data_IF_747867821631
#
_entry.id   IF_747867821631
#
_cell.length_a   1.000
_cell.length_b   1.000
_cell.length_c   1.000
_cell.angle_alpha   90.00
_cell.angle_beta   90.00
_cell.angle_gamma   90.00
#
_symmetry.space_group_name_H-M   'P 1'
#
loop_
_entity.id
_entity.type
_entity.pdbx_description
1 polymer ?
#
# COMPACT_ATOMS: atom_id res chain seq x y z
N UNK A 1 -18.29 -52.10 55.82
CA UNK A 1 -18.10 -53.34 54.64
C UNK A 1 -17.23 -53.06 53.82
N UNK A 2 -16.01 -53.06 53.66
CA UNK A 2 -14.99 -54.17 53.57
C UNK A 2 -14.88 -54.25 52.50
N UNK A 3 -14.01 -54.35 51.89
CA UNK A 3 -12.51 -55.01 52.02
C UNK A 3 -11.49 -54.71 50.08
N UNK A 4 -10.63 -54.23 50.45
CA UNK A 4 -9.11 -54.91 50.47
C UNK A 4 -8.88 -55.01 49.47
N UNK A 5 -7.24 -54.65 49.13
CA UNK A 5 -5.92 -55.19 48.78
C UNK A 5 -6.25 -55.77 46.76
N UNK A 6 -4.62 -55.44 46.25
CA UNK A 6 -3.55 -55.16 46.52
C UNK A 6 -2.56 -54.61 45.68
N UNK A 7 -1.41 -54.53 45.93
CA UNK A 7 -0.13 -54.45 45.13
C UNK A 7 0.99 -55.69 45.23
N UNK A 8 1.67 -55.72 44.75
CA UNK A 8 2.68 -54.96 44.30
C UNK A 8 3.23 -55.65 42.83
N UNK A 9 4.93 -55.27 42.34
CA UNK A 9 6.12 -55.35 42.67
C UNK A 9 6.78 -55.05 40.97
N UNK A 10 7.82 -54.35 41.34
CA UNK A 10 8.81 -54.09 40.67
C UNK A 10 9.19 -55.53 39.52
N UNK A 11 10.44 -54.46 38.43
CA UNK A 11 11.26 -54.63 38.46
C UNK A 11 11.88 -54.25 37.14
N UNK A 12 12.80 -53.15 37.62
CA UNK A 12 14.80 -53.18 36.79
C UNK A 12 14.64 -52.52 35.63
N UNK A 13 15.14 -51.06 35.55
CA UNK A 13 16.72 -50.78 35.33
C UNK A 13 16.95 -51.02 33.84
N UNK A 14 17.19 -49.81 33.11
CA UNK A 14 17.85 -49.50 32.61
C UNK A 14 18.68 -48.26 31.63
N UNK A 15 19.09 -46.77 32.21
CA UNK A 15 20.11 -46.73 30.75
C UNK A 15 19.43 -45.50 30.16
N UNK A 16 19.49 -44.13 30.06
CA UNK A 16 21.08 -43.11 29.17
C UNK A 16 19.96 -43.05 27.56
N UNK A 17 19.56 -42.32 27.49
CA UNK A 17 19.78 -41.21 26.21
C UNK A 17 19.33 -40.00 26.46
N UNK A 18 20.43 -38.93 26.51
CA UNK A 18 20.30 -37.68 26.43
C UNK A 18 20.55 -37.51 24.71
N UNK A 19 18.84 -36.85 24.57
CA UNK A 19 18.51 -36.04 23.11
C UNK A 19 18.64 -35.14 23.77
N UNK A 20 19.61 -34.40 23.42
CA UNK A 20 20.02 -32.81 22.98
C UNK A 20 19.52 -32.59 21.77
N UNK A 21 18.09 -31.64 22.41
CA UNK A 21 17.50 -30.90 20.87
C UNK A 21 18.53 -29.86 20.43
N UNK A 22 18.61 -30.26 18.79
CA UNK A 22 19.42 -30.10 18.10
C UNK A 22 19.45 -28.02 17.82
N UNK A 23 20.07 -27.81 18.62
CA UNK A 23 19.94 -25.89 18.48
C UNK A 23 20.36 -25.58 16.78
N UNK A 24 21.16 -26.49 16.01
CA UNK A 24 21.36 -26.17 14.75
C UNK A 24 19.74 -26.12 13.96
N UNK A 25 18.68 -26.95 14.06
CA UNK A 25 17.19 -26.81 13.95
C UNK A 25 16.58 -25.01 14.13
N UNK A 26 17.30 -25.05 14.77
CA UNK A 26 16.39 -23.73 15.17
C UNK A 26 17.01 -22.35 14.70
N UNK A 27 18.37 -22.43 15.07
CA UNK A 27 19.28 -21.40 14.03
C UNK A 27 18.49 -21.07 12.26
N UNK A 28 18.05 -22.26 11.62
CA UNK A 28 18.07 -22.42 10.37
C UNK A 28 16.59 -21.81 10.00
N UNK A 29 15.72 -21.99 10.75
CA UNK A 29 14.66 -21.16 10.66
C UNK A 29 14.48 -19.83 11.44
N UNK A 30 15.35 -20.06 12.07
CA UNK A 30 15.66 -18.19 12.03
C UNK A 30 16.05 -17.00 10.93
N UNK A 31 17.00 -17.83 10.65
CA UNK A 31 18.23 -17.42 9.42
C UNK A 31 16.78 -17.27 8.98
N UNK A 32 15.75 -18.15 8.22
CA UNK A 32 14.82 -18.26 6.92
C UNK A 32 13.92 -17.11 7.16
N UNK A 33 13.58 -16.23 8.53
CA UNK A 33 12.62 -15.46 8.57
C UNK A 33 13.30 -14.66 8.59
N UNK A 34 14.62 -13.96 9.02
CA UNK A 34 15.05 -12.59 8.91
C UNK A 34 16.37 -12.23 7.59
N UNK A 35 16.78 -13.32 7.02
CA UNK A 35 17.46 -13.21 5.87
C UNK A 35 16.88 -13.03 4.30
N UNK A 36 15.78 -13.81 3.84
CA UNK A 36 15.16 -14.51 2.75
C UNK A 36 15.45 -13.71 1.57
N UNK A 37 15.08 -12.56 1.36
CA UNK A 37 15.31 -12.02 0.31
C UNK A 37 16.79 -11.91 -1.21
N UNK A 38 17.77 -11.45 -0.13
CA UNK A 38 18.55 -10.72 -0.62
C UNK A 38 19.74 -11.98 -0.63
N UNK A 39 19.82 -13.17 0.02
CA UNK A 39 20.36 -14.21 -0.48
C UNK A 39 20.12 -15.18 -1.60
N UNK A 40 19.19 -15.42 -1.83
CA UNK A 40 18.67 -16.09 -3.34
C UNK A 40 18.55 -15.74 -4.69
N UNK A 41 19.03 -14.69 -4.65
CA UNK A 41 19.29 -13.95 -6.14
C UNK A 41 21.34 -13.90 -6.34
N UNK A 42 21.76 -14.32 -5.41
CA UNK A 42 23.38 -14.30 -6.19
C UNK A 42 23.81 -15.76 -6.24
N UNK A 43 23.06 -16.98 -5.81
CA UNK A 43 23.42 -18.00 -6.23
C UNK A 43 23.41 -19.37 -7.47
N UNK A 44 22.42 -18.90 -8.22
CA UNK A 44 21.87 -19.32 -9.13
C UNK A 44 21.87 -18.62 -10.35
N UNK A 45 22.58 -18.28 -10.60
CA UNK A 45 22.75 -17.32 -11.97
C UNK A 45 23.62 -18.30 -13.39
N UNK A 46 24.36 -19.26 -12.70
CA UNK A 46 24.95 -20.75 -13.34
C UNK A 46 24.39 -21.54 -14.23
N UNK A 47 22.94 -21.57 -14.23
CA UNK A 47 22.53 -23.26 -14.88
C UNK A 47 21.16 -22.65 -15.40
N UNK A 48 20.17 -21.74 -15.11
CA UNK A 48 18.80 -21.65 -15.78
C UNK A 48 19.08 -21.26 -17.24
N UNK A 49 18.30 -21.84 -17.92
CA UNK A 49 17.73 -21.61 -19.43
C UNK A 49 16.87 -20.68 -19.09
N UNK A 50 17.23 -20.05 -20.40
CA UNK A 50 17.04 -18.39 -20.67
C UNK A 50 15.40 -18.19 -20.68
N UNK A 51 15.37 -18.06 -19.42
CA UNK A 51 13.69 -17.61 -18.89
C UNK A 51 13.12 -16.59 -19.30
N UNK A 52 11.85 -16.41 -19.72
CA UNK A 52 11.25 -15.22 -20.44
C UNK A 52 11.71 -14.61 -21.03
N UNK A 53 11.63 -14.52 -22.48
CA UNK A 53 11.69 -13.37 -23.54
C UNK A 53 10.25 -12.66 -22.44
N UNK A 54 10.45 -11.69 -22.21
CA UNK A 54 9.56 -11.09 -22.04
C UNK A 54 8.43 -11.41 -23.29
N UNK A 55 6.91 -11.43 -23.04
CA UNK A 55 6.23 -11.46 -24.27
C UNK A 55 6.35 -9.78 -24.90
N UNK A 56 6.95 -10.25 -26.41
CA UNK A 56 6.71 -8.67 -26.86
C UNK A 56 5.68 -8.48 -27.27
N UNK A 57 4.12 -8.72 -27.20
CA UNK A 57 3.35 -8.70 -27.26
C UNK A 57 2.88 -7.08 -27.27
N UNK A 58 1.94 -6.52 -27.56
CA UNK A 58 1.09 -5.22 -27.52
C UNK A 58 0.14 -5.32 -26.02
N UNK A 59 0.42 -6.68 -26.01
CA UNK A 59 -1.09 -7.32 -24.33
C UNK A 59 -1.00 -6.20 -23.46
N UNK A 60 -1.83 -5.70 -23.12
CA UNK A 60 -1.71 -4.66 -21.40
C UNK A 60 -2.38 -6.03 -20.48
N UNK A 61 -1.63 -6.42 -19.34
CA UNK A 61 -1.38 -7.04 -18.46
C UNK A 61 -1.41 -6.46 -17.44
N UNK A 62 -2.81 -6.39 -16.37
CA UNK A 62 -2.67 -5.40 -15.52
C UNK A 62 -2.37 -6.51 -13.72
N UNK A 63 -1.38 -6.40 -13.03
CA UNK A 63 -1.36 -6.83 -11.79
C UNK A 63 -1.75 -5.88 -10.50
N UNK A 64 -3.00 -6.11 -9.60
CA UNK A 64 -3.69 -5.22 -8.51
C UNK A 64 -3.57 -5.67 -7.14
N UNK A 65 -3.48 -4.96 -6.46
CA UNK A 65 -4.27 -5.50 -4.93
C UNK A 65 -5.88 -5.09 -4.52
N UNK A 66 -6.61 -5.80 -4.46
CA UNK A 66 -8.12 -5.07 -4.11
C UNK A 66 -8.26 -4.05 -3.28
N UNK A 67 -7.97 -3.40 -3.19
CA UNK A 67 -7.81 -2.21 -2.86
C UNK A 67 -8.06 -0.67 -3.95
N UNK A 68 -8.77 0.39 -3.07
CA UNK A 68 -9.68 1.59 -4.20
C UNK A 68 -8.65 2.06 -4.97
N UNK A 69 -7.34 1.81 -4.55
CA UNK A 69 -6.04 2.49 -4.75
C UNK A 69 -5.89 2.21 -6.55
N UNK A 70 -6.34 1.50 -7.20
CA UNK A 70 -6.11 0.83 -8.35
C UNK A 70 -7.30 0.81 -8.98
N UNK A 71 -8.40 1.49 -8.62
CA UNK A 71 -9.61 2.27 -9.31
C UNK A 71 -9.02 2.95 -10.77
N UNK A 72 -8.14 3.55 -11.12
CA UNK A 72 -8.17 4.29 -12.43
C UNK A 72 -7.77 3.17 -13.41
N UNK A 73 -6.96 2.14 -12.82
CA UNK A 73 -6.50 0.99 -13.97
C UNK A 73 -7.95 0.31 -14.19
N UNK A 74 -8.51 -0.13 -13.35
CA UNK A 74 -9.66 -1.00 -13.66
C UNK A 74 -10.61 -0.31 -14.15
N UNK A 75 -10.96 0.97 -14.07
CA UNK A 75 -11.88 2.04 -14.54
C UNK A 75 -11.72 1.80 -16.14
N UNK A 76 -10.28 2.13 -16.41
CA UNK A 76 -10.08 1.42 -18.24
C UNK A 76 -10.20 0.38 -17.92
N UNK A 77 -10.17 -0.34 -17.59
CA UNK A 77 -10.16 -2.49 -18.18
C UNK A 77 -11.95 -2.19 -18.30
N UNK A 78 -12.64 -1.95 -17.14
CA UNK A 78 -13.84 -2.06 -17.21
C UNK A 78 -14.86 -1.23 -18.51
N UNK A 79 -14.50 -0.32 -18.57
CA UNK A 79 -14.86 0.85 -19.45
C UNK A 79 -14.18 0.61 -20.77
N UNK A 80 -13.80 -0.48 -21.12
CA UNK A 80 -12.92 -0.97 -22.14
C UNK A 80 -12.27 0.73 -23.04
N UNK A 81 -11.31 1.15 -22.21
CA UNK A 81 -10.75 2.26 -22.79
C UNK A 81 -9.08 1.94 -23.24
N UNK A 82 -8.77 0.90 -22.60
CA UNK A 82 -7.28 0.25 -23.74
C UNK A 82 -8.07 0.20 -25.04
N UNK A 83 -9.56 -0.73 -25.43
CA UNK A 83 -9.84 -0.98 -26.72
C UNK A 83 -9.99 0.32 -27.30
N UNK A 84 -10.78 1.10 -26.77
CA UNK A 84 -11.21 2.70 -27.63
C UNK A 84 -9.34 3.16 -28.41
N UNK A 85 -8.10 2.87 -27.44
CA UNK A 85 -7.25 3.04 -27.67
C UNK A 85 -6.45 2.29 -28.85
N UNK A 86 -6.94 1.55 -29.48
CA UNK A 86 -6.56 0.18 -30.34
C UNK A 86 -5.96 -0.89 -29.62
N UNK A 87 -5.33 -0.63 -27.97
CA UNK A 87 -4.58 -2.12 -26.76
C UNK A 87 -5.60 -3.26 -26.53
N UNK A 88 -5.29 -4.02 -26.86
CA UNK A 88 -5.82 -5.65 -26.42
C UNK A 88 -5.35 -5.20 -24.98
N UNK A 89 -6.32 -6.11 -23.91
CA UNK A 89 -6.41 -5.97 -22.44
C UNK A 89 -6.84 -7.12 -21.47
N UNK A 90 -5.94 -7.69 -21.20
CA UNK A 90 -6.23 -8.85 -20.16
C UNK A 90 -7.04 -8.49 -19.22
N UNK A 91 -7.87 -9.41 -18.26
CA UNK A 91 -8.49 -9.13 -17.31
C UNK A 91 -7.49 -9.20 -16.26
N UNK A 92 -8.05 -7.69 -15.26
CA UNK A 92 -6.66 -7.65 -14.45
C UNK A 92 -6.58 -8.67 -13.56
N UNK A 93 -5.69 -9.14 -13.06
CA UNK A 93 -5.22 -9.91 -12.16
C UNK A 93 -5.45 -9.83 -10.62
N UNK A 94 -5.68 -9.86 -9.79
CA UNK A 94 -5.98 -9.34 -8.29
C UNK A 94 -4.85 -10.50 -7.76
N UNK A 95 -3.59 -9.56 -7.08
CA UNK A 95 -2.85 -9.86 -6.12
C UNK A 95 -3.15 -9.64 -4.58
N UNK A 96 -3.07 -10.55 -3.81
CA UNK A 96 -3.37 -10.28 -2.56
C UNK A 96 -2.13 -9.60 -0.82
N UNK A 97 -1.13 -9.35 -1.80
CA UNK A 97 -0.02 -8.66 -1.22
C UNK A 97 1.18 -8.02 -1.41
N UNK A 98 1.73 -6.46 -1.49
CA UNK A 98 2.67 -6.05 -2.24
C UNK A 98 4.24 -7.47 -2.63
N UNK A 99 4.36 -7.87 -1.59
CA UNK A 99 5.65 -8.50 -2.19
C UNK A 99 5.57 -9.47 -3.63
N UNK A 100 4.30 -10.40 -3.76
CA UNK A 100 3.89 -11.24 -4.78
C UNK A 100 3.54 -10.31 -6.03
N UNK A 101 2.71 -9.03 -5.98
CA UNK A 101 2.41 -7.84 -6.79
C UNK A 101 3.94 -7.20 -7.06
N UNK A 102 4.96 -7.03 -6.43
CA UNK A 102 6.69 -6.77 -6.55
C UNK A 102 6.77 -7.74 -8.11
N UNK A 103 7.17 -9.26 -6.96
CA UNK A 103 7.48 -10.52 -7.84
C UNK A 103 6.74 -10.80 -9.84
N UNK A 104 5.58 -10.71 -9.34
CA UNK A 104 5.05 -10.46 -10.76
C UNK A 104 5.11 -9.64 -11.85
N UNK A 105 5.97 -7.76 -11.28
CA UNK A 105 5.75 -6.94 -11.83
C UNK A 105 7.71 -7.56 -12.00
N UNK A 106 8.55 -7.70 -11.57
CA UNK A 106 9.81 -7.99 -12.19
C UNK A 106 10.26 -9.22 -12.42
N UNK A 107 9.26 -10.49 -12.80
CA UNK A 107 9.41 -11.38 -13.69
C UNK A 107 8.76 -11.20 -15.01
N UNK A 108 8.33 -9.64 -15.08
CA UNK A 108 7.05 -9.37 -16.48
C UNK A 108 6.09 -10.26 -16.58
N UNK A 109 5.28 -10.59 -15.43
CA UNK A 109 4.21 -11.43 -15.41
C UNK A 109 2.89 -10.02 -16.02
N UNK A 110 3.41 -8.91 -15.21
CA UNK A 110 2.56 -7.41 -15.10
C UNK A 110 3.25 -6.56 -16.26
N UNK A 111 2.62 -5.41 -16.90
CA UNK A 111 3.44 -4.90 -17.89
C UNK A 111 2.76 -3.18 -17.36
N UNK A 112 1.49 -3.54 -16.40
CA UNK A 112 0.64 -2.45 -15.74
C UNK A 112 0.81 -2.35 -14.40
N UNK A 113 1.31 -1.86 -13.38
CA UNK A 113 0.88 -1.77 -12.02
C UNK A 113 0.71 -0.77 -11.18
N UNK A 114 0.34 -0.87 -10.89
CA UNK A 114 0.08 -0.01 -9.21
C UNK A 114 1.09 -0.16 -7.94
N UNK A 115 1.72 0.48 -7.53
CA UNK A 115 2.44 0.17 -6.02
C UNK A 115 2.10 1.70 -5.32
N UNK A 116 1.92 1.18 -3.97
CA UNK A 116 2.95 2.79 -2.77
C UNK A 116 3.81 2.80 -3.32
N UNK A 117 3.41 4.63 -3.05
CA UNK A 117 4.66 5.39 -3.46
C UNK A 117 5.83 5.11 -3.23
N UNK A 118 6.50 5.16 -2.26
CA UNK A 118 7.86 4.32 -2.07
C UNK A 118 8.39 3.20 -2.39
N UNK A 119 7.65 2.24 -2.90
CA UNK A 119 7.93 0.96 -3.47
C UNK A 119 9.01 1.17 -4.78
N UNK A 120 8.45 2.07 -5.95
CA UNK A 120 9.55 1.99 -6.62
C UNK A 120 10.38 3.05 -6.46
N UNK A 121 11.07 3.78 -5.30
CA UNK A 121 12.03 4.37 -4.79
C UNK A 121 13.15 2.94 -4.81
N UNK A 122 12.58 2.18 -3.97
CA UNK A 122 13.56 0.92 -3.15
C UNK A 122 13.58 0.17 -3.96
N UNK A 123 12.54 0.03 -5.15
CA UNK A 123 13.35 -1.07 -6.11
C UNK A 123 14.00 -0.30 -7.31
N UNK A 124 14.19 0.72 -7.37
CA UNK A 124 15.22 1.81 -8.16
C UNK A 124 16.43 1.95 -7.72
N UNK A 125 16.46 2.18 -6.59
CA UNK A 125 17.46 2.71 -5.67
C UNK A 125 18.38 1.84 -4.85
N UNK A 126 17.82 0.95 -4.04
CA UNK A 126 18.50 -0.16 -3.59
C UNK A 126 18.40 -1.20 -4.67
N UNK A 127 17.43 -2.08 -5.54
CA UNK A 127 17.68 -3.11 -6.08
C UNK A 127 17.80 -2.99 -7.93
N UNK A 128 18.27 -1.70 -7.52
CA UNK A 128 18.58 -1.12 -9.30
C UNK A 128 17.72 -1.53 -10.62
N UNK A 129 16.10 -2.02 -10.61
CA UNK A 129 15.35 -2.07 -11.20
C UNK A 129 14.61 -1.18 -12.24
N UNK A 130 14.80 -1.42 -12.91
CA UNK A 130 13.93 -0.30 -14.01
C UNK A 130 12.47 0.00 -13.91
N UNK A 131 11.87 0.97 -12.71
CA UNK A 131 10.62 0.84 -12.62
C UNK A 131 10.51 2.54 -13.10
N UNK A 132 9.47 3.27 -13.57
CA UNK A 132 9.15 4.32 -13.81
C UNK A 132 7.83 4.69 -13.10
N UNK A 133 7.74 5.91 -12.77
CA UNK A 133 6.27 6.23 -12.27
C UNK A 133 5.49 6.80 -13.40
N UNK A 134 4.70 6.09 -14.02
CA UNK A 134 4.09 7.11 -15.01
C UNK A 134 3.14 7.73 -15.02
N UNK A 135 2.20 7.87 -13.52
CA UNK A 135 1.39 8.59 -13.18
C UNK A 135 0.71 8.46 -11.77
N UNK A 136 0.04 9.18 -10.95
CA UNK A 136 -0.80 8.61 -9.56
C UNK A 136 -1.65 7.86 -10.05
N UNK A 137 -2.31 7.03 -9.03
CA UNK A 137 -3.06 6.47 -8.94
C UNK A 137 -4.43 6.76 -8.15
N UNK A 138 -4.16 7.44 -7.04
CA UNK A 138 -5.33 7.91 -6.38
C UNK A 138 -4.25 8.92 -5.35
N UNK A 139 -5.05 10.01 -5.01
CA UNK A 139 -4.77 10.80 -3.47
C UNK A 139 -5.67 10.38 -2.18
N UNK A 140 -5.28 10.75 -1.22
CA UNK A 140 -6.04 10.00 0.00
C UNK A 140 -6.24 8.76 0.19
N UNK A 141 -7.57 8.29 0.29
CA UNK A 141 -8.08 6.79 0.33
C UNK A 141 -7.47 6.16 1.31
N UNK A 142 -6.86 6.64 2.94
CA UNK A 142 -6.44 6.04 3.75
C UNK A 142 -6.97 6.45 4.95
N UNK A 143 -6.89 5.98 5.97
CA UNK A 143 -6.88 6.07 7.64
C UNK A 143 -6.33 4.93 8.03
N UNK A 144 -5.71 5.70 9.55
CA UNK A 144 -5.69 5.20 10.91
C UNK A 144 -7.09 4.96 11.87
N UNK A 145 -6.86 3.41 11.80
CA UNK A 145 -8.14 2.59 12.18
C UNK A 145 -7.62 2.12 14.20
N UNK A 146 -8.35 2.28 14.58
CA UNK A 146 -8.41 1.77 16.23
C UNK A 146 -9.47 0.60 16.17
N UNK A 147 -8.90 -0.33 17.10
CA UNK A 147 -10.11 -1.30 17.23
C UNK A 147 -11.19 -1.01 18.67
N UNK A 148 -12.49 -1.19 18.55
CA UNK A 148 -13.64 -0.55 19.28
C UNK A 148 -12.84 -1.77 20.89
N UNK A 149 -12.08 -2.22 21.02
CA UNK A 149 -11.85 -2.84 22.19
C UNK A 149 -10.80 -2.12 22.62
N UNK A 150 -10.63 -0.85 22.46
CA UNK A 150 -9.21 0.10 22.71
C UNK A 150 -10.03 1.09 23.14
N UNK A 151 -9.12 2.53 24.02
CA UNK A 151 -9.63 3.37 24.16
C UNK A 151 -8.39 4.58 23.96
N UNK A 152 -7.88 4.17 22.48
CA UNK A 152 -7.46 4.94 22.37
C UNK A 152 -8.33 6.40 21.33
N UNK A 153 -7.52 7.34 21.34
CA UNK A 153 -8.52 8.41 20.94
C UNK A 153 -7.64 9.35 20.09
N UNK A 154 -6.11 9.21 20.53
CA UNK A 154 -5.42 10.09 19.41
C UNK A 154 -4.20 9.38 19.51
N UNK A 155 -2.94 9.74 18.94
CA UNK A 155 -1.45 9.44 18.60
C UNK A 155 -1.04 9.28 19.81
N UNK A 156 -1.07 9.71 20.77
CA UNK A 156 -0.57 9.27 22.03
C UNK A 156 -0.67 8.20 22.63
N UNK A 157 -1.95 7.61 22.67
CA UNK A 157 -2.39 6.35 22.79
C UNK A 157 -2.15 5.54 22.20
N UNK A 158 -1.49 5.44 21.16
CA UNK A 158 -0.85 4.41 20.34
C UNK A 158 0.88 4.13 21.58
N UNK A 159 1.14 4.79 22.53
CA UNK A 159 2.24 4.42 23.23
C UNK A 159 1.92 2.92 23.91
N UNK A 160 2.75 2.01 23.47
CA UNK A 160 2.61 0.28 24.79
C UNK A 160 2.10 -0.20 23.64
N UNK A 161 1.07 0.03 21.87
CA UNK A 161 0.95 -0.71 20.94
C UNK A 161 0.80 -1.68 20.25
N UNK A 162 0.69 -2.46 19.47
CA UNK A 162 0.62 -3.31 18.17
C UNK A 162 0.16 -2.38 17.23
N UNK A 163 0.61 -1.76 16.10
CA UNK A 163 -0.05 -1.26 14.73
C UNK A 163 0.07 -1.76 13.44
N UNK A 164 -0.26 -2.14 12.94
CA UNK A 164 -0.40 -3.21 11.25
C UNK A 164 0.09 -1.43 10.06
N UNK A 165 1.37 -1.98 9.39
CA UNK A 165 1.23 -1.29 8.30
C UNK A 165 1.25 -2.26 7.17
N UNK A 166 0.91 -1.82 5.53
CA UNK A 166 0.91 -2.80 4.95
C UNK A 166 2.12 -2.90 4.13
N UNK A 167 3.20 -2.28 4.20
CA UNK A 167 4.34 -2.57 3.52
C UNK A 167 5.50 -1.64 4.20
N UNK A 168 6.54 -1.91 4.26
CA UNK A 168 7.93 -1.17 5.32
C UNK A 168 8.00 -0.08 4.04
N UNK A 169 7.64 -0.17 2.88
CA UNK A 169 7.99 1.39 2.14
C UNK A 169 6.66 1.62 1.32
N UNK A 170 5.99 2.24 2.32
CA UNK A 170 4.29 2.70 2.32
C UNK A 170 4.25 4.07 2.80
N UNK A 171 3.27 5.07 1.83
CA UNK A 171 2.87 6.31 2.34
C UNK A 171 2.57 6.24 3.93
N UNK A 172 1.21 4.96 3.83
CA UNK A 172 1.19 4.64 5.49
C UNK A 172 1.96 4.85 6.51
N UNK A 173 3.15 3.92 6.44
CA UNK A 173 4.35 4.12 7.01
C UNK A 173 4.85 5.20 7.43
N UNK A 174 4.93 6.05 6.63
CA UNK A 174 5.53 7.30 6.59
C UNK A 174 4.26 8.44 7.14
N UNK A 175 3.12 8.62 6.99
CA UNK A 175 2.40 9.59 7.69
C UNK A 175 2.09 8.96 9.25
N UNK A 176 1.97 7.73 9.16
CA UNK A 176 1.89 7.40 10.47
C UNK A 176 3.17 7.60 11.65
N UNK A 177 4.49 7.37 11.13
CA UNK A 177 5.63 7.50 11.71
C UNK A 177 5.99 9.44 11.93
N UNK A 178 5.44 10.23 10.74
CA UNK A 178 5.38 11.49 11.09
C UNK A 178 4.16 11.85 12.55
N UNK A 179 3.28 11.27 12.50
CA UNK A 179 2.42 11.21 13.50
C UNK A 179 2.25 11.13 15.06
N UNK A 180 3.39 10.00 14.81
CA UNK A 180 3.67 9.57 15.92
C UNK A 180 5.03 10.22 16.51
N UNK A 181 5.89 10.57 15.66
CA UNK A 181 7.00 11.48 16.43
C UNK A 181 6.47 13.05 16.55
N UNK A 182 5.25 13.02 16.44
CA UNK A 182 4.68 14.81 16.93
C UNK A 182 4.17 14.61 17.97
N UNK A 183 3.82 13.53 17.87
CA UNK A 183 2.83 12.69 19.65
C UNK A 183 3.91 12.19 20.67
N UNK A 184 5.44 12.36 20.49
CA UNK A 184 6.36 11.56 21.21
C UNK A 184 5.95 10.42 21.15
N UNK A 185 6.02 9.32 20.39
CA UNK A 185 6.12 7.96 20.38
C UNK A 185 6.99 7.52 19.70
N UNK A 186 7.63 6.56 19.73
CA UNK A 186 8.76 6.25 19.40
C UNK A 186 8.38 4.95 18.62
N UNK A 187 8.18 4.78 16.98
CA UNK A 187 8.18 3.34 16.19
C UNK A 187 9.14 2.47 16.05
N UNK A 188 9.18 1.60 16.57
CA UNK A 188 10.15 0.11 17.12
C UNK A 188 9.33 -0.92 16.06
N UNK A 189 10.41 -1.67 15.80
CA UNK A 189 10.33 -3.41 15.23
C UNK A 189 10.87 -4.20 16.32
N UNK A 190 9.97 -4.83 16.54
CA UNK A 190 9.86 -5.72 17.78
C UNK A 190 9.59 -7.57 18.13
N UNK A 191 9.07 -8.52 17.97
CA UNK A 191 8.58 -9.35 18.48
C UNK A 191 6.99 -9.36 19.24
N UNK A 192 6.15 -9.75 18.92
CA UNK A 192 4.84 -8.85 19.45
C UNK A 192 4.62 -9.68 21.33
N UNK A 193 5.58 -10.08 21.49
CA UNK A 193 5.78 -10.63 22.84
C UNK A 193 6.68 -10.04 23.43
N UNK A 194 7.08 -9.33 22.83
CA UNK A 194 8.70 -8.38 23.42
C UNK A 194 7.32 -7.45 24.34
N UNK A 195 7.96 -7.06 25.54
CA UNK A 195 7.74 -5.73 25.90
C UNK A 195 7.87 -4.37 25.29
N UNK A 196 6.82 -3.38 25.47
CA UNK A 196 6.86 -2.28 24.89
C UNK A 196 7.35 -1.20 26.01
N UNK A 197 7.73 -0.22 26.04
CA UNK A 197 8.04 1.08 26.94
C UNK A 197 6.71 1.52 26.49
N UNK A 198 5.90 2.66 27.60
CA UNK A 198 5.33 3.12 27.51
C UNK A 198 5.38 4.69 25.83
N UNK A 199 6.25 5.12 25.82
CA UNK A 199 6.44 5.60 24.63
C UNK A 199 6.90 5.36 23.33
N UNK A 200 6.83 3.45 23.25
CA UNK A 200 6.92 2.99 21.92
C UNK A 200 5.71 2.07 21.19
N UNK A 201 5.57 2.66 20.32
CA UNK A 201 4.74 1.38 19.42
C UNK A 201 5.25 0.60 18.45
N UNK A 202 4.87 -0.68 18.14
CA UNK A 202 5.19 -1.46 17.61
C UNK A 202 4.73 -1.88 16.64
N UNK A 203 5.35 -1.57 15.35
CA UNK A 203 4.82 -1.99 13.86
C UNK A 203 5.12 -3.28 13.29
N UNK A 204 3.72 -3.67 12.84
CA UNK A 204 3.74 -5.00 11.95
C UNK A 204 4.08 -5.28 10.90
N UNK A 205 4.19 -5.27 9.64
CA UNK A 205 3.72 -5.52 8.16
C UNK A 205 2.48 -6.95 8.22
N UNK A 206 1.34 -6.51 7.76
CA UNK A 206 0.24 -7.05 7.62
C UNK A 206 -0.40 -6.74 6.27
N UNK A 207 -0.90 -8.10 5.11
CA UNK A 207 -1.35 -7.85 3.89
C UNK A 207 -2.91 -6.86 4.72
N UNK A 208 -3.22 -6.14 3.58
CA UNK A 208 -4.20 -5.16 3.79
C UNK A 208 -5.53 -5.94 3.98
N UNK A 209 -5.56 -7.25 3.47
CA UNK A 209 -7.01 -8.10 3.92
C UNK A 209 -7.23 -8.77 4.67
N UNK A 210 -6.07 -8.49 5.61
CA UNK A 210 -5.67 -9.71 7.03
C UNK A 210 -5.58 -8.64 8.20
N UNK A 211 -5.95 -7.72 8.37
CA UNK A 211 -5.73 -6.03 8.77
C UNK A 211 -7.05 -6.49 9.57
N UNK A 212 -8.22 -5.77 9.23
CA UNK A 212 -9.08 -6.06 9.86
C UNK A 212 -9.91 -7.09 10.78
N UNK A 213 -9.43 -8.78 10.00
CA UNK A 213 -9.47 -9.70 10.89
C UNK A 213 -8.82 -9.73 11.92
N UNK A 214 -7.43 -9.52 11.40
CA UNK A 214 -6.55 -9.52 12.82
C UNK A 214 -6.75 -8.06 14.12
N UNK A 215 -7.46 -6.80 13.82
CA UNK A 215 -8.15 -6.06 14.73
C UNK A 215 -9.38 -6.69 15.49
N UNK A 216 -9.75 -7.20 14.64
CA UNK A 216 -11.11 -8.45 15.52
C UNK A 216 -10.86 -8.84 16.42
N UNK A 217 -9.71 -10.25 15.84
CA UNK A 217 -9.02 -10.96 16.87
C UNK A 217 -8.12 -10.17 17.94
N UNK A 218 -8.58 -9.35 17.80
CA UNK A 218 -7.16 -8.31 19.24
C UNK A 218 -5.65 -8.60 19.01
N UNK A 219 -5.18 -9.12 17.76
CA UNK A 219 -3.90 -9.51 17.50
C UNK A 219 -2.93 -8.67 17.44
N UNK A 220 -3.60 -7.28 17.02
CA UNK A 220 -2.98 -5.57 16.59
C UNK A 220 -4.20 -4.62 17.49
N UNK A 221 -3.47 -3.77 17.61
CA UNK A 221 -4.26 -2.40 18.54
C UNK A 221 -5.09 -1.41 17.58
N UNK A 222 -4.41 -1.24 16.44
CA UNK A 222 -4.42 -0.41 15.31
C UNK A 222 -4.13 -0.49 13.89
N UNK A 223 -4.39 -0.23 12.92
CA UNK A 223 -4.03 -0.45 11.41
C UNK A 223 -4.17 0.54 10.62
N UNK A 224 -3.39 1.25 9.97
CA UNK A 224 -3.31 2.31 8.69
C UNK A 224 -3.08 1.41 7.40
N UNK A 225 -4.16 1.59 6.47
CA UNK A 225 -4.30 1.37 5.06
C UNK A 225 -5.22 2.00 4.34
N UNK A 226 -4.88 1.54 3.13
CA UNK A 226 -5.92 1.79 1.86
C UNK A 226 -6.96 1.38 2.30
N UNK A 227 -8.28 1.88 1.60
CA UNK A 227 -9.52 1.62 1.54
C UNK A 227 -9.84 0.32 0.30
N UNK A 228 -10.56 -0.56 0.28
CA UNK A 228 -11.78 -0.01 1.25
C UNK A 228 -11.91 -1.17 2.89
N UNK A 229 -10.34 -1.38 3.24
CA UNK A 229 -10.38 -1.83 4.57
C UNK A 229 -10.37 -1.09 5.88
N UNK A 230 -11.08 -0.05 5.70
CA UNK A 230 -11.33 0.91 6.59
C UNK A 230 -12.69 1.17 6.80
N UNK A 231 -13.08 1.09 5.61
CA UNK A 231 -14.39 1.40 5.36
C UNK A 231 -15.27 -0.52 6.36
N UNK A 232 -14.38 -1.45 5.99
CA UNK A 232 -14.69 -2.54 6.09
C UNK A 232 -14.47 -3.22 7.87
N UNK A 233 -13.34 -2.29 8.61
CA UNK A 233 -12.78 -2.65 9.49
C UNK A 233 -14.29 -1.60 10.25
N UNK A 234 -15.11 -0.24 10.11
CA UNK A 234 -16.02 -0.06 10.52
C UNK A 234 -17.02 -0.81 10.99
N UNK A 235 -17.53 -1.32 9.59
CA UNK A 235 -18.80 -1.87 9.57
C UNK A 235 -18.76 -3.27 9.62
N UNK A 236 -17.34 -4.16 9.99
CA UNK A 236 -17.17 -5.80 10.05
C UNK A 236 -16.64 -5.97 11.34
N UNK A 237 -15.92 -5.22 11.65
CA UNK A 237 -14.85 -5.48 12.78
C UNK A 237 -14.90 -4.52 14.22
N UNK A 238 -15.82 -3.27 14.21
CA UNK A 238 -16.24 -3.16 15.31
C UNK A 238 -14.57 -1.63 15.21
N UNK A 239 -14.30 -1.53 14.47
CA UNK A 239 -13.52 -0.40 14.31
C UNK A 239 -14.08 1.02 14.16
N UNK A 240 -12.89 2.11 14.72
CA UNK A 240 -13.23 3.04 14.79
C UNK A 240 -12.15 4.15 14.10
N UNK A 241 -12.43 4.87 12.85
CA UNK A 241 -11.82 6.09 12.38
C UNK A 241 -10.50 6.74 13.41
N UNK A 242 -9.50 6.68 13.40
CA UNK A 242 -8.71 7.97 14.80
C UNK A 242 -8.55 8.90 13.79
N UNK A 243 -7.52 8.59 12.18
CA UNK A 243 -7.79 10.04 11.66
C UNK A 243 -7.56 9.58 10.24
N UNK A 244 -7.56 10.28 9.22
CA UNK A 244 -7.68 9.73 8.00
C UNK A 244 -6.41 10.69 7.46
N UNK A 245 -5.70 10.15 6.36
CA UNK A 245 -4.30 10.40 5.78
C UNK A 245 -4.02 12.03 5.22
N UNK A 246 -5.50 11.95 4.75
CA UNK A 246 -5.71 12.80 3.85
C UNK A 246 -6.19 14.55 4.58
N UNK A 247 -6.59 14.09 6.09
CA UNK A 247 -6.57 15.00 7.09
C UNK A 247 -5.55 15.90 7.61
N UNK A 248 -4.03 14.61 7.45
CA UNK A 248 -2.94 14.91 7.85
C UNK A 248 -2.07 15.54 6.56
N UNK A 249 -2.17 15.16 5.34
CA UNK A 249 -1.32 15.65 4.02
C UNK A 249 -2.35 15.25 3.23
N UNK A 250 -2.39 17.14 3.05
CA UNK A 250 -3.81 17.46 2.08
C UNK A 250 -3.48 16.79 0.96
N UNK A 251 -4.37 16.18 0.29
CA UNK A 251 -4.30 15.29 -1.18
C UNK A 251 -3.23 14.30 -1.05
N UNK A 252 -2.24 13.42 0.03
CA UNK A 252 -1.21 12.84 -0.53
C UNK A 252 -1.14 11.88 -1.83
N UNK A 253 -0.18 11.61 -2.28
CA UNK A 253 -0.27 10.66 -3.27
C UNK A 253 -0.11 8.91 -2.57
N UNK A 254 -1.02 8.06 -2.83
CA UNK A 254 -0.74 6.51 -1.43
C UNK A 254 -0.18 5.94 -2.82
N UNK A 255 -0.74 5.44 -4.03
CA UNK A 255 -0.48 4.52 -4.94
C UNK A 255 -0.27 5.58 -6.42
N UNK A 256 0.81 4.48 -7.11
CA UNK A 256 1.52 5.07 -7.93
C UNK A 256 1.36 4.17 -9.56
N UNK A 257 0.99 4.45 -10.55
CA UNK A 257 0.97 3.83 -11.41
C UNK A 257 2.50 3.39 -12.30
N UNK A 258 2.85 2.23 -11.99
CA UNK A 258 4.37 2.00 -12.52
C UNK A 258 4.04 1.24 -14.16
N UNK A 259 5.52 1.03 -14.60
CA UNK A 259 5.85 0.57 -16.02
C UNK A 259 7.27 0.57 -16.09
N UNK A 260 7.61 -0.71 -16.28
CA UNK A 260 9.22 -1.10 -16.60
C UNK A 260 9.86 -0.11 -17.78
N UNK A 261 10.92 0.72 -17.54
CA UNK A 261 11.50 1.53 -18.06
C UNK A 261 12.54 1.17 -19.38
N UNK A 262 12.31 -0.05 -19.49
CA UNK A 262 12.90 -0.66 -20.76
C UNK A 262 11.36 -0.89 -22.06
N UNK A 263 9.79 -1.13 -21.60
CA UNK A 263 8.66 -0.93 -21.88
C UNK A 263 8.86 0.69 -22.67
N UNK A 264 9.02 1.32 -21.84
CA UNK A 264 8.06 2.68 -22.05
C UNK A 264 9.54 2.85 -23.11
N UNK A 265 10.46 3.20 -22.90
CA UNK A 265 11.76 3.67 -24.26
C UNK A 265 11.52 2.52 -25.54
N UNK A 266 11.25 1.74 -25.24
CA UNK A 266 10.72 0.32 -26.59
C UNK A 266 9.83 0.53 -27.50
N UNK A 267 8.65 0.81 -26.63
CA UNK A 267 7.25 1.25 -27.29
C UNK A 267 6.66 2.61 -27.16
N UNK A 268 7.04 3.48 -27.00
CA UNK A 268 6.40 5.12 -26.67
C UNK A 268 5.32 5.35 -27.11
N UNK A 269 4.60 5.14 -28.16
CA UNK A 269 3.66 5.00 -29.18
C UNK A 269 1.78 4.24 -28.28
N UNK A 270 2.80 3.02 -28.04
CA UNK A 270 1.86 1.78 -27.25
C UNK A 270 1.58 2.53 -25.43
N UNK A 271 2.93 3.14 -25.04
CA UNK A 271 3.01 3.57 -23.94
C UNK A 271 1.92 4.52 -23.79
N UNK A 272 2.07 5.66 -24.76
CA UNK A 272 1.21 6.83 -24.77
C UNK A 272 0.07 6.37 -24.81
N UNK A 273 -1.01 5.10 -25.22
CA UNK A 273 -2.22 4.81 -25.66
C UNK A 273 -2.46 4.04 -24.44
N UNK A 274 -1.48 3.36 -23.56
CA UNK A 274 -1.54 3.10 -22.22
C UNK A 274 -2.15 4.58 -21.35
N UNK A 275 -1.57 5.09 -21.47
CA UNK A 275 -1.90 6.02 -20.93
C UNK A 275 -2.25 6.95 -20.44
N UNK A 276 -3.25 7.30 -21.99
CA UNK A 276 -4.61 8.05 -22.03
C UNK A 276 -5.51 7.17 -21.97
N UNK A 277 -5.45 6.05 -21.79
CA UNK A 277 -6.94 4.71 -21.44
C UNK A 277 -7.15 4.77 -19.33
N UNK A 278 -5.29 5.18 -18.80
CA UNK A 278 -5.50 5.21 -17.59
C UNK A 278 -5.88 6.34 -16.76
N UNK A 279 -5.40 7.70 -18.15
CA UNK A 279 -5.86 8.80 -17.46
C UNK A 279 -7.20 9.19 -17.21
N UNK A 280 -8.00 8.81 -18.85
CA UNK A 280 -9.44 8.71 -18.93
C UNK A 280 -10.15 7.57 -18.17
N UNK A 281 -9.70 7.21 -17.23
CA UNK A 281 -10.07 6.09 -16.23
C UNK A 281 -9.89 6.73 -14.98
N UNK A 282 -8.75 7.43 -14.29
CA UNK A 282 -8.62 8.39 -13.44
C UNK A 282 -9.51 9.58 -13.71
N UNK A 283 -10.00 10.62 -14.25
CA UNK A 283 -10.86 11.67 -14.55
C UNK A 283 -12.21 10.58 -14.41
N UNK A 284 -12.90 10.31 -15.01
CA UNK A 284 -13.81 9.03 -14.72
C UNK A 284 -14.19 9.02 -13.56
N UNK A 285 -13.20 7.99 -13.04
CA UNK A 285 -13.66 7.84 -11.33
C UNK A 285 -13.30 8.80 -10.45
N UNK A 286 -13.05 10.19 -10.35
CA UNK A 286 -13.04 11.29 -9.74
C UNK A 286 -14.27 12.00 -10.15
N UNK A 287 -14.83 11.86 -10.99
CA UNK A 287 -16.24 12.37 -11.54
C UNK A 287 -17.73 11.30 -11.47
N UNK A 288 -17.18 10.04 -10.95
CA UNK A 288 -18.45 9.09 -11.13
C UNK A 288 -18.44 8.01 -9.69
N UNK A 289 -17.53 8.71 -8.28
CA UNK A 289 -17.31 7.62 -7.29
C UNK A 289 -18.16 6.86 -7.17
N UNK A 290 -19.17 6.85 -7.11
CA UNK A 290 -20.71 6.15 -6.25
C UNK A 290 -20.89 5.08 -7.45
N UNK A 291 -21.32 5.26 -8.87
CA UNK A 291 -21.49 4.70 -10.17
C UNK A 291 -19.71 3.19 -9.74
N UNK A 292 -18.70 4.16 -10.08
CA UNK A 292 -17.38 3.41 -9.79
C UNK A 292 -17.17 2.06 -8.47
N UNK A 293 -17.99 2.76 -7.36
CA UNK A 293 -17.77 2.01 -6.35
C UNK A 293 -18.72 0.71 -6.37
N UNK A 294 -19.53 0.66 -7.10
CA UNK A 294 -20.71 0.00 -7.64
C UNK A 294 -20.26 -1.02 -8.76
N UNK A 295 -19.55 -0.45 -9.78
CA UNK A 295 -18.98 -0.86 -10.58
C UNK A 295 -17.90 -2.22 -10.29
N UNK A 296 -16.77 -1.78 -9.24
CA UNK A 296 -15.83 -2.33 -9.10
C UNK A 296 -15.92 -3.40 -8.23
N UNK A 297 -16.95 -3.14 -7.11
CA UNK A 297 -17.81 -4.27 -6.33
C UNK A 297 -17.71 -5.69 -6.36
N UNK A 298 -17.77 -6.52 -5.69
CA UNK A 298 -18.07 -7.53 -5.77
C UNK A 298 -19.87 -8.19 -6.42
N UNK A 299 -20.54 -7.13 -5.99
CA UNK A 299 -21.46 -7.53 -6.64
C UNK A 299 -21.83 -6.50 -7.60
N UNK A 300 -20.69 -6.03 -8.57
CA UNK A 300 -20.85 -5.16 -9.97
C UNK A 300 -19.80 -6.28 -10.67
N UNK A 301 -19.03 -5.89 -11.34
CA UNK A 301 -17.78 -6.49 -12.05
C UNK A 301 -16.69 -7.33 -11.23
N UNK A 302 -16.89 -7.61 -9.93
CA UNK A 302 -16.03 -7.82 -9.21
C UNK A 302 -14.50 -7.72 -8.87
N UNK A 303 -13.77 -6.62 -9.50
CA UNK A 303 -12.65 -6.60 -9.30
C UNK A 303 -12.10 -6.28 -7.91
N UNK A 304 -12.95 -5.81 -6.67
CA UNK A 304 -12.76 -5.75 -5.71
C UNK A 304 -13.79 -6.69 -5.24
N UNK A 305 -13.36 -7.57 -4.01
CA UNK A 305 -13.85 -8.47 -3.30
C UNK A 305 -15.14 -8.29 -2.33
N UNK A 306 -14.98 -6.97 -1.76
CA UNK A 306 -15.81 -6.17 -1.31
C UNK A 306 -17.32 -6.00 -1.66
N UNK A 307 -18.35 -5.66 -0.64
CA UNK A 307 -20.03 -5.32 -1.58
C UNK A 307 -20.16 -4.01 -1.85
N UNK A 308 -20.69 -3.83 -2.47
CA UNK A 308 -20.64 -1.99 -2.60
C UNK A 308 -21.21 -1.11 -1.39
N UNK A 309 -21.97 -1.77 -0.47
CA UNK A 309 -22.34 -0.94 0.78
C UNK A 309 -20.21 -0.58 0.92
N UNK A 310 -19.78 -1.55 1.05
CA UNK A 310 -18.27 -1.01 1.90
C UNK A 310 -17.47 -0.22 0.65
N UNK A 311 -17.50 -0.55 -0.60
CA UNK A 311 -17.09 0.41 -1.43
C UNK A 311 -17.33 1.72 -1.65
N UNK A 312 -18.81 2.08 -1.72
CA UNK A 312 -19.46 2.84 -1.54
C UNK A 312 -18.94 3.81 -0.73
N UNK A 313 -18.72 3.36 0.98
CA UNK A 313 -18.66 3.96 2.18
C UNK A 313 -17.36 4.66 1.66
N UNK A 314 -16.05 3.12 1.27
CA UNK A 314 -15.14 3.59 0.97
C UNK A 314 -14.65 4.91 0.03
N UNK A 315 -16.02 5.29 -0.72
CA UNK A 315 -15.22 6.20 -1.98
C UNK A 315 -16.01 7.70 -1.76
N UNK A 316 -17.14 7.29 -1.29
CA UNK A 316 -18.13 8.75 -1.04
C UNK A 316 -18.34 9.31 0.59
N UNK A 317 -18.29 8.44 1.13
CA UNK A 317 -18.73 9.43 2.82
C UNK A 317 -18.27 9.82 3.64
N UNK A 318 -16.88 10.44 3.00
CA UNK A 318 -15.74 11.41 3.72
C UNK A 318 -16.72 13.12 3.17
N UNK A 319 -17.05 12.84 2.15
CA UNK A 319 -17.81 13.81 1.52
C UNK A 319 -19.16 14.45 2.74
N UNK A 320 -19.53 13.55 3.28
CA UNK A 320 -20.99 13.72 4.30
C UNK A 320 -20.29 13.64 6.02
N UNK A 321 -18.79 14.39 6.14
CA UNK A 321 -17.85 14.29 7.19
C UNK A 321 -18.65 14.56 8.23
N UNK A 322 -19.73 14.99 8.66
CA UNK A 322 -20.42 15.49 10.09
C UNK A 322 -19.32 14.12 11.32
N UNK A 323 -19.84 13.21 11.51
CA UNK A 323 -19.27 12.03 12.26
C UNK A 323 -18.22 12.04 12.58
N UNK A 324 -17.50 12.51 11.70
CA UNK A 324 -15.69 11.97 11.46
C UNK A 324 -15.17 13.26 11.99
N UNK A 325 -15.89 14.19 11.60
CA UNK A 325 -15.89 15.77 12.62
C UNK A 325 -15.72 15.62 14.24
N UNK A 326 -17.05 15.34 14.15
CA UNK A 326 -17.57 15.30 15.90
C UNK A 326 -16.50 14.19 16.55
N UNK A 327 -15.86 12.93 15.91
CA UNK A 327 -15.03 12.05 16.76
C UNK A 327 -13.90 12.78 16.83
N UNK A 328 -13.18 13.50 15.95
CA UNK A 328 -12.15 14.15 15.49
C UNK A 328 -10.96 13.04 14.81
N UNK A 329 -11.94 11.99 13.85
CA UNK A 329 -10.90 11.68 12.60
C UNK A 329 -10.68 12.32 11.38
N UNK A 330 -11.85 13.69 11.55
CA UNK A 330 -11.38 15.12 10.32
C UNK A 330 -11.32 16.19 11.35
N UNK A 331 -9.95 17.05 11.13
CA UNK A 331 -9.74 17.89 12.31
C UNK A 331 -9.56 19.32 11.02
N UNK A 332 -8.95 19.08 9.83
CA UNK A 332 -8.64 20.26 9.09
C UNK A 332 -9.46 20.51 8.04
N UNK A 333 -10.72 19.54 7.51
CA UNK A 333 -11.47 20.16 6.38
C UNK A 333 -11.74 21.34 6.34
N UNK A 334 -11.92 22.29 6.93
CA UNK A 334 -12.38 23.83 6.92
C UNK A 334 -10.95 24.64 5.56
N UNK A 335 -9.82 24.28 5.54
CA UNK A 335 -8.63 24.16 5.50
C UNK A 335 -8.26 23.49 4.47
N UNK A 336 -8.05 22.01 4.16
CA UNK A 336 -7.91 21.23 3.58
C UNK A 336 -9.10 21.27 2.53
N UNK A 337 -10.18 21.08 2.91
CA UNK A 337 -11.65 20.59 1.30
C UNK A 337 -11.74 19.26 0.82
N UNK A 338 -10.85 18.46 2.05
CA UNK A 338 -10.73 16.97 1.20
C UNK A 338 -11.84 15.95 0.84
N UNK A 339 -12.03 15.23 0.15
CA UNK A 339 -12.62 13.78 0.31
C UNK A 339 -12.37 12.76 0.11
N UNK A 340 -12.57 12.00 0.81
CA UNK A 340 -12.37 10.41 1.31
C UNK A 340 -10.95 10.00 0.59
N UNK A 341 -11.52 9.95 -0.89
CA UNK A 341 -10.47 9.41 -1.43
C UNK A 341 -10.68 10.26 -3.33
N UNK A 342 -9.43 10.60 -4.08
CA UNK A 342 -9.94 11.04 -5.35
C UNK A 342 -8.56 10.74 -6.20
N UNK A 343 -8.89 10.46 -7.27
CA UNK A 343 -7.83 9.77 -8.52
C UNK A 343 -7.40 10.78 -9.50
N UNK A 344 -6.37 11.80 -8.62
CA UNK A 344 -6.00 12.77 -9.33
C UNK A 344 -4.14 12.04 -10.24
N UNK A 345 -4.25 11.94 -11.23
CA UNK A 345 -3.14 11.37 -11.79
C UNK A 345 -1.98 12.37 -12.34
N UNK A 346 -1.81 13.26 -12.01
CA UNK A 346 -0.37 14.16 -12.49
C UNK A 346 0.38 13.95 -10.85
N UNK A 347 1.73 13.39 -11.10
CA UNK A 347 2.31 12.82 -9.78
C UNK A 347 3.22 14.30 -9.50
N UNK A 348 3.12 15.28 -8.87
CA UNK A 348 3.54 16.56 -8.27
C UNK A 348 4.89 16.45 -8.45
N UNK A 349 5.98 16.26 -8.36
CA UNK A 349 7.40 16.83 -8.20
C UNK A 349 7.74 17.58 -6.84
N UNK A 350 6.66 18.17 -6.06
CA UNK A 350 6.71 18.43 -4.58
C UNK A 350 6.45 16.76 -3.65
N UNK A 351 5.97 16.29 -3.90
CA UNK A 351 5.64 15.59 -3.33
C UNK A 351 6.62 14.08 -3.59
N UNK A 352 6.82 14.16 -4.27
CA UNK A 352 8.45 13.26 -4.87
C UNK A 352 8.94 13.29 -3.87
N UNK A 353 9.86 14.63 -3.85
CA UNK A 353 10.33 15.11 -3.05
C UNK A 353 10.30 15.10 -1.76
N UNK A 354 9.50 15.34 -1.11
CA UNK A 354 8.91 15.38 0.18
C UNK A 354 9.07 13.70 0.78
N UNK A 355 8.62 12.79 -0.19
CA UNK A 355 8.63 11.60 0.17
C UNK A 355 9.96 10.58 0.39
N UNK A 356 10.73 11.31 -0.08
CA UNK A 356 12.46 10.95 -0.78
C UNK A 356 12.96 10.91 1.31
N UNK A 357 12.52 12.48 0.60
CA UNK A 357 13.39 13.05 2.22
C UNK A 357 12.66 12.32 3.35
N UNK A 358 11.40 12.21 3.64
CA UNK A 358 10.39 11.80 4.67
C UNK A 358 11.35 9.53 4.88
N UNK A 359 11.13 8.83 3.80
CA UNK A 359 12.08 7.59 3.89
C UNK A 359 13.02 7.99 4.92
N UNK A 360 13.81 8.31 4.69
CA UNK A 360 15.11 8.99 5.39
C UNK A 360 15.16 8.61 6.93
N UNK A 361 13.69 9.35 7.38
CA UNK A 361 13.23 9.51 8.75
C UNK A 361 12.46 8.42 9.49
N UNK A 362 11.85 7.31 8.37
CA UNK A 362 11.07 6.39 8.45
C UNK A 362 11.66 4.99 8.71
N UNK A 363 11.44 4.54 9.71
CA UNK A 363 11.51 2.71 10.36
C UNK A 363 11.38 1.82 9.94
N UNK A 364 11.74 1.11 9.08
CA UNK A 364 11.80 -0.32 8.19
C UNK A 364 12.77 -1.07 8.76
N UNK A 365 12.07 -2.37 7.87
CA UNK A 365 12.91 -3.09 8.16
C UNK A 365 13.80 -3.73 7.15
N UNK A 366 15.03 -3.95 7.16
CA UNK A 366 16.25 -4.26 6.09
C UNK A 366 16.91 -3.15 5.86
N UNK A 367 18.08 -3.09 4.84
CA UNK A 367 19.11 -2.13 4.48
C UNK A 367 18.09 -0.82 4.01
N UNK A 368 18.76 0.09 4.72
CA UNK A 368 18.62 1.38 4.30
C UNK A 368 19.31 2.62 3.33
N UNK A 369 20.71 2.01 3.90
CA UNK A 369 21.87 2.79 3.06
C UNK A 369 21.42 3.84 1.76
N UNK A 370 20.91 3.14 1.20
CA UNK A 370 20.21 3.32 -0.08
C UNK A 370 19.88 5.22 0.28
N UNK A 371 19.33 5.30 1.09
CA UNK A 371 18.39 6.63 1.36
C UNK A 371 19.82 7.52 1.86
N UNK A 372 20.55 7.46 2.11
CA UNK A 372 21.87 8.22 2.78
C UNK A 372 21.98 9.24 1.94
N UNK A 373 22.45 8.74 0.54
CA UNK A 373 23.16 9.90 -0.15
C UNK A 373 22.12 10.24 -1.67
N UNK A 374 20.67 9.42 -1.06
CA UNK A 374 19.76 9.82 -2.11
C UNK A 374 19.01 11.24 -2.41
N UNK A 375 19.49 11.96 -3.13
CA UNK A 375 19.04 13.15 -3.97
C UNK A 375 17.86 12.70 -4.34
N UNK A 376 16.55 13.77 -3.14
CA UNK A 376 15.18 13.40 -3.81
C UNK A 376 14.74 14.65 -5.13
N UNK A 377 15.43 15.53 -5.66
CA UNK A 377 15.34 17.00 -6.79
C UNK A 377 15.97 15.77 -7.85
N UNK A 378 16.96 14.53 -7.51
CA UNK A 378 17.71 13.73 -8.68
C UNK A 378 16.44 12.57 -8.62
N UNK A 379 15.77 12.42 -7.88
CA UNK A 379 14.77 11.11 -8.02
C UNK A 379 13.35 11.62 -8.57
N UNK A 380 13.42 12.64 -8.28
CA UNK A 380 11.88 13.45 -9.21
C UNK A 380 11.93 13.45 -10.56
N UNK A 381 13.59 13.54 -11.26
CA UNK A 381 13.68 13.82 -12.29
C UNK A 381 13.84 12.67 -13.08
N UNK A 382 14.72 11.39 -12.67
CA UNK A 382 14.88 9.98 -12.41
C UNK A 382 13.52 8.86 -12.74
N UNK A 383 13.38 9.04 -11.29
CA UNK A 383 12.21 7.77 -11.30
C UNK A 383 10.37 8.25 -11.89
N UNK A 384 10.40 9.35 -12.35
CA UNK A 384 8.71 10.08 -12.98
C UNK A 384 8.95 10.25 -13.95
N UNK A 385 8.02 9.50 -15.28
CA UNK A 385 7.99 10.02 -16.30
C UNK A 385 6.92 11.10 -16.44
N UNK A 386 6.67 11.95 -16.75
CA UNK A 386 5.80 13.15 -16.91
C UNK A 386 5.37 13.57 -18.16
N UNK A 387 5.91 12.74 -19.26
CA UNK A 387 5.64 13.15 -20.75
C UNK A 387 4.27 13.05 -21.02
N UNK A 388 3.74 11.43 -21.08
CA UNK A 388 3.00 10.50 -21.33
C UNK A 388 1.71 11.04 -20.68
N UNK A 389 1.77 11.05 -18.96
CA UNK A 389 0.86 11.33 -18.58
C UNK A 389 0.32 13.11 -18.62
N UNK A 390 1.28 13.95 -18.91
CA UNK A 390 1.20 15.01 -19.40
C UNK A 390 0.58 15.59 -20.66
N UNK A 391 0.31 14.51 -21.42
CA UNK A 391 -0.13 14.66 -23.00
C UNK A 391 -1.52 14.17 -23.13
N UNK A 392 -1.40 13.20 -22.22
CA UNK A 392 -2.86 12.40 -21.77
C UNK A 392 -4.02 13.41 -21.22
N UNK A 393 -3.47 14.63 -19.69
CA UNK A 393 -4.12 15.18 -19.31
C UNK A 393 -4.42 17.14 -20.61
N UNK A 394 -3.63 17.28 -20.91
CA UNK A 394 -3.51 17.91 -21.85
C UNK A 394 -4.76 17.70 -22.88
N UNK A 395 -4.95 16.71 -22.84
CA UNK A 395 -6.01 15.72 -24.08
C UNK A 395 -7.69 16.10 -23.39
N UNK A 396 -7.29 16.08 -21.84
CA UNK A 396 -8.77 16.29 -21.22
C UNK A 396 -9.17 17.48 -20.59
N UNK A 397 -9.68 18.62 -21.43
CA UNK A 397 -10.21 19.71 -21.11
C UNK A 397 -10.29 19.98 -19.65
N UNK A 398 -11.58 19.09 -19.09
CA UNK A 398 -12.69 18.61 -17.99
C UNK A 398 -11.57 18.49 -16.84
N UNK A 399 -10.45 17.93 -17.12
CA UNK A 399 -9.17 18.18 -16.28
C UNK A 399 -8.55 19.27 -15.79
N UNK A 400 -8.05 19.76 -16.93
CA UNK A 400 -7.08 21.01 -17.22
C UNK A 400 -7.93 22.59 -16.30
N UNK A 401 -9.50 22.41 -16.71
CA UNK A 401 -10.61 23.29 -16.44
C UNK A 401 -10.99 23.48 -14.98
N UNK A 402 -10.66 21.91 -14.22
CA UNK A 402 -11.03 21.95 -12.96
C UNK A 402 -10.91 22.98 -11.89
N UNK A 403 -11.37 23.51 -11.17
CA UNK A 403 -10.97 24.41 -10.09
C UNK A 403 -10.20 23.85 -9.05
N UNK A 404 -10.94 22.67 -8.68
CA UNK A 404 -10.23 21.44 -7.85
C UNK A 404 -8.28 21.46 -7.76
N UNK A 405 -8.00 21.19 -9.35
CA UNK A 405 -6.83 21.27 -9.66
C UNK A 405 -6.09 23.03 -10.11
N UNK A 406 -5.24 23.15 -9.33
CA UNK A 406 -4.36 24.35 -8.76
C UNK A 406 -4.76 25.45 -10.11
N UNK A 407 -5.51 26.49 -9.81
CA UNK A 407 -5.96 27.21 -10.30
C UNK A 407 -5.03 28.41 -11.36
N UNK A 408 -3.96 28.70 -10.99
CA UNK A 408 -2.93 28.91 -11.68
C UNK A 408 -2.03 28.00 -12.79
N UNK A 409 -1.34 27.24 -11.91
CA UNK A 409 -0.66 26.07 -13.03
C UNK A 409 -1.09 24.88 -12.45
N UNK A 410 -1.96 23.58 -13.32
CA UNK A 410 -2.63 22.56 -12.72
C UNK A 410 -1.25 21.68 -12.40
N UNK A 411 -0.07 21.72 -12.78
CA UNK A 411 0.90 21.29 -13.33
C UNK A 411 1.65 21.50 -11.55
N UNK A 412 1.46 22.13 -11.00
CA UNK A 412 2.62 23.02 -9.68
C UNK A 412 1.72 22.96 -8.51
N UNK A 413 2.18 22.03 -7.23
CA UNK A 413 1.36 22.59 -6.43
C UNK A 413 2.44 22.37 -4.69
N UNK A 414 1.58 22.90 -3.91
CA UNK A 414 2.42 23.13 -2.44
C UNK A 414 1.96 22.17 -1.80
N UNK A 415 2.83 21.34 -1.19
CA UNK A 415 2.43 19.95 -0.36
C UNK A 415 1.91 20.64 1.33
N UNK A 416 1.16 20.15 1.70
CA UNK A 416 0.88 20.95 3.23
C UNK A 416 0.26 19.86 4.08
N UNK A 417 1.40 19.93 5.02
CA UNK A 417 0.83 18.73 6.20
C UNK A 417 0.71 19.88 6.99
N UNK A 418 -0.77 19.30 8.78
CA UNK A 418 -1.04 19.38 9.64
C UNK A 418 -1.44 18.53 10.74
N UNK A 419 -1.06 18.06 11.29
CA UNK A 419 -1.43 17.26 12.35
C UNK A 419 -2.70 17.91 13.46
#
# INVERSE_FOLDING_TARGET
>A
MSDHFDKPSDLHTACCGHGGVDHHKRQTLDMLAQGGLAAMLGGLAASLPSIAQAQDDDVVRIGYLPITDATPLLVAHAKGYFADEGLEAEKPTLIRGWAPLIEGFTSNKFNLVHFLKPIPVWMRYNNNFPVKIMAWAHTNGSALVVGGHTEITDFAGLGGKQVAVPFWYSMHNIVLQYALRAAGIKAVIKSQDEPLAPDECNLQVLPPPDMPPALAARKIDAYIVAEPFNALGELRANARMLRFTGDIWKNHPCCVVCMNEETVNAKPEWTQKVMNAVVRGAIYASQNKAEVAELLSRDGEGYLPAPAPVVTRAMTLYDDHEAYTESGAIQNQAKFQNGRIDFQPWPYPSATKLIVEAMSDTVVSGDTTFLTDLDADFVTQDLVNYDFVKTALEANPEWMNDPSVNPGDPFVREEILKL
#
